data_IF_818410125141
#
_entry.id   IF_818410125141
#
_cell.length_a   1.000
_cell.length_b   1.000
_cell.length_c   1.000
_cell.angle_alpha   90.00
_cell.angle_beta   90.00
_cell.angle_gamma   90.00
#
_symmetry.space_group_name_H-M   'P 1'
#
loop_
_entity.id
_entity.type
_entity.pdbx_description
1 polymer ?
#
# COMPACT_ATOMS: atom_id res chain seq x y z
N UNK A 1 -1.35 -10.98 -16.69
CA UNK A 1 -1.23 -9.68 -17.43
C UNK A 1 0.08 -9.64 -17.55
N UNK A 2 0.46 -9.80 -18.71
CA UNK A 2 1.85 -9.16 -19.25
C UNK A 2 2.14 -7.75 -18.96
N UNK A 3 2.42 -7.17 -17.18
CA UNK A 3 2.85 -6.08 -17.12
C UNK A 3 3.37 -5.17 -18.46
N UNK A 4 4.58 -6.13 -18.84
CA UNK A 4 5.54 -5.99 -20.05
C UNK A 4 4.96 -5.21 -20.86
N UNK A 5 3.72 -5.23 -21.33
CA UNK A 5 3.36 -4.80 -22.72
C UNK A 5 2.97 -3.30 -22.76
N UNK A 6 2.55 -2.82 -21.35
CA UNK A 6 2.15 -1.22 -21.26
C UNK A 6 3.70 -0.03 -21.03
N UNK A 7 4.71 -0.92 -20.51
CA UNK A 7 5.71 -0.29 -20.66
C UNK A 7 6.87 -0.38 -22.04
N UNK A 8 6.38 -1.01 -22.90
CA UNK A 8 6.68 -0.96 -23.89
C UNK A 8 5.88 0.43 -24.98
N UNK A 9 4.97 0.95 -24.97
CA UNK A 9 4.24 1.70 -25.18
C UNK A 9 4.42 2.70 -25.38
N UNK A 10 5.20 2.88 -23.63
CA UNK A 10 5.44 4.43 -23.36
C UNK A 10 6.51 4.89 -24.35
N UNK A 11 5.83 6.59 -24.78
CA UNK A 11 6.50 7.16 -25.96
C UNK A 11 6.70 8.81 -24.60
N UNK A 12 7.86 9.17 -24.93
CA UNK A 12 8.67 10.29 -23.66
C UNK A 12 9.67 10.39 -22.62
N UNK A 13 10.87 10.90 -22.59
CA UNK A 13 11.72 10.77 -21.44
C UNK A 13 11.25 11.14 -20.46
N UNK A 14 11.02 12.78 -19.85
CA UNK A 14 10.43 13.49 -18.98
C UNK A 14 9.11 12.79 -18.30
N UNK A 15 7.44 12.80 -19.33
CA UNK A 15 6.61 12.48 -18.76
C UNK A 15 6.35 11.42 -20.09
N UNK A 16 6.47 10.41 -19.39
CA UNK A 16 5.95 8.90 -19.88
C UNK A 16 4.45 9.14 -20.62
N UNK A 17 4.20 8.64 -21.37
CA UNK A 17 2.50 8.94 -22.03
C UNK A 17 2.65 7.66 -22.70
N UNK A 18 1.13 7.66 -22.88
CA UNK A 18 0.52 6.06 -23.61
C UNK A 18 -0.12 6.76 -25.09
N UNK A 19 -0.02 6.16 -26.15
CA UNK A 19 -1.00 6.73 -27.63
C UNK A 19 -2.07 6.23 -27.36
N UNK A 20 -2.98 6.58 -27.89
CA UNK A 20 -4.36 6.37 -27.84
C UNK A 20 -4.63 5.40 -28.75
N UNK A 21 -3.84 5.67 -29.88
CA UNK A 21 -3.94 4.20 -30.72
C UNK A 21 -3.53 2.83 -30.48
N UNK A 22 -2.82 3.14 -29.51
CA UNK A 22 -1.57 1.47 -28.76
C UNK A 22 -2.91 1.20 -27.98
N UNK A 23 -3.65 1.91 -27.14
CA UNK A 23 -4.28 1.63 -26.27
C UNK A 23 -5.82 0.83 -27.20
N UNK A 24 -6.11 1.75 -27.59
CA UNK A 24 -7.20 1.27 -29.00
C UNK A 24 -7.00 -0.71 -29.58
N UNK A 25 -5.85 -1.05 -29.91
CA UNK A 25 -4.79 -2.00 -30.41
C UNK A 25 -4.88 -3.47 -29.53
N UNK A 26 -5.20 -2.55 -28.09
CA UNK A 26 -4.56 -3.92 -26.92
C UNK A 26 -5.61 -4.94 -26.98
N UNK A 27 -5.13 -6.24 -27.00
CA UNK A 27 -6.25 -7.55 -27.29
C UNK A 27 -6.07 -7.86 -25.75
N UNK A 28 -7.00 -7.76 -24.89
CA UNK A 28 -7.42 -8.39 -24.15
C UNK A 28 -8.07 -9.37 -24.23
N UNK A 29 -7.99 -10.30 -23.25
CA UNK A 29 -8.45 -11.93 -23.60
C UNK A 29 -10.08 -11.79 -22.25
N UNK A 30 -10.95 -11.94 -22.87
CA UNK A 30 -12.24 -11.78 -22.00
C UNK A 30 -12.99 -13.25 -22.08
N UNK A 31 -12.77 -14.26 -20.85
CA UNK A 31 -12.77 -15.25 -20.38
C UNK A 31 -14.78 -14.97 -20.85
N UNK A 32 -15.02 -16.62 -20.01
CA UNK A 32 -16.57 -16.66 -20.25
C UNK A 32 -17.19 -16.18 -18.83
N UNK A 33 -18.34 -15.38 -18.74
CA UNK A 33 -18.75 -14.85 -17.49
C UNK A 33 -18.89 -15.12 -16.18
N UNK A 34 -19.04 -16.56 -16.09
CA UNK A 34 -18.65 -17.48 -14.95
C UNK A 34 -16.85 -17.28 -14.58
N UNK A 35 -16.63 -17.16 -15.00
CA UNK A 35 -14.67 -17.52 -14.80
C UNK A 35 -14.50 -15.90 -14.76
N UNK A 36 -15.36 -14.91 -15.41
CA UNK A 36 -14.61 -13.67 -14.67
C UNK A 36 -15.42 -12.99 -13.55
N UNK A 37 -16.51 -13.50 -12.94
CA UNK A 37 -17.10 -13.39 -12.03
C UNK A 37 -16.18 -13.87 -10.78
N UNK A 38 -15.73 -15.48 -10.88
CA UNK A 38 -15.06 -15.88 -9.90
C UNK A 38 -13.61 -14.80 -9.76
N UNK A 39 -12.90 -14.63 -10.91
CA UNK A 39 -11.80 -13.74 -10.63
C UNK A 39 -11.90 -12.78 -10.05
N UNK A 40 -12.76 -11.83 -10.30
CA UNK A 40 -13.47 -10.47 -9.59
C UNK A 40 -13.62 -10.69 -8.14
N UNK A 41 -14.45 -12.08 -7.39
CA UNK A 41 -14.33 -12.38 -6.63
C UNK A 41 -13.30 -12.51 -5.82
N UNK A 42 -12.18 -13.53 -6.45
CA UNK A 42 -11.14 -13.39 -5.69
C UNK A 42 -10.17 -12.07 -5.41
N UNK A 43 -10.21 -10.96 -6.62
CA UNK A 43 -9.34 -10.14 -6.32
C UNK A 43 -10.03 -9.12 -5.64
N UNK A 44 -11.25 -8.98 -5.36
CA UNK A 44 -12.20 -8.23 -4.94
C UNK A 44 -11.34 -8.45 -3.28
N UNK A 45 -11.77 -9.48 -2.83
CA UNK A 45 -11.24 -10.45 -1.55
C UNK A 45 -9.82 -10.01 -1.01
N UNK A 46 -8.72 -10.26 -2.47
CA UNK A 46 -7.52 -9.77 -1.91
C UNK A 46 -7.14 -8.06 -1.72
N UNK A 47 -8.39 -7.36 -2.53
CA UNK A 47 -7.87 -5.96 -2.54
C UNK A 47 -8.43 -5.37 -1.02
N UNK A 48 -9.56 -5.94 -0.41
CA UNK A 48 -10.24 -5.65 0.89
C UNK A 48 -9.25 -6.24 2.09
N UNK A 49 -8.76 -7.35 1.72
CA UNK A 49 -7.60 -7.42 2.68
C UNK A 49 -6.29 -6.68 2.42
N UNK A 50 -5.62 -6.57 1.57
CA UNK A 50 -5.09 -5.46 1.70
C UNK A 50 -4.50 -4.30 1.99
N UNK A 51 -6.01 -3.75 2.11
CA UNK A 51 -6.50 -2.22 2.13
C UNK A 51 -6.42 -2.34 4.11
N UNK A 52 -7.26 -3.17 4.38
CA UNK A 52 -7.31 -3.61 5.64
C UNK A 52 -6.13 -4.00 6.26
N UNK A 53 -5.36 -4.74 5.99
CA UNK A 53 -3.83 -5.09 6.93
C UNK A 53 -3.17 -3.93 7.00
N UNK A 54 -3.13 -3.06 5.55
CA UNK A 54 -2.34 -1.83 5.61
C UNK A 54 -2.78 -1.26 6.38
N UNK A 55 -4.19 -0.60 6.99
CA UNK A 55 -4.65 0.11 8.09
C UNK A 55 -4.13 -0.37 9.29
N UNK A 56 -4.15 -1.81 9.46
CA UNK A 56 -4.28 -2.42 10.65
C UNK A 56 -2.72 -1.77 11.39
N UNK A 57 -1.53 -1.98 10.14
CA UNK A 57 -0.15 -2.00 10.67
C UNK A 57 0.08 -0.93 10.97
N UNK A 58 -0.50 0.58 9.91
CA UNK A 58 -0.06 1.69 10.07
C UNK A 58 -0.12 2.68 11.47
N UNK A 59 -1.90 1.59 12.08
CA UNK A 59 -2.38 2.26 13.42
C UNK A 59 -1.63 1.56 14.65
N UNK A 60 -0.97 -0.03 14.69
CA UNK A 60 0.06 -0.69 15.26
C UNK A 60 0.86 0.28 15.36
N UNK A 61 1.88 0.92 14.07
CA UNK A 61 2.75 1.42 14.23
C UNK A 61 2.89 2.78 14.64
N UNK A 62 1.50 3.83 14.40
CA UNK A 62 1.65 4.70 14.92
C UNK A 62 1.41 4.88 16.35
N UNK A 63 0.35 3.91 17.13
CA UNK A 63 0.61 3.35 18.85
C UNK A 63 2.01 3.17 19.29
N UNK A 64 2.89 1.86 18.42
CA UNK A 64 3.84 1.93 19.05
C UNK A 64 4.88 3.06 19.17
N UNK A 65 4.96 4.32 17.93
CA UNK A 65 5.70 5.22 18.14
C UNK A 65 5.14 5.98 19.00
N UNK A 66 3.99 6.08 19.89
CA UNK A 66 3.53 6.62 20.86
C UNK A 66 4.40 6.21 22.26
N UNK A 67 4.00 5.03 22.40
CA UNK A 67 4.48 3.97 23.78
C UNK A 67 5.86 4.16 23.53
N UNK A 68 6.92 3.93 22.92
CA UNK A 68 8.19 4.32 22.59
C UNK A 68 8.11 6.06 22.92
N UNK A 69 7.82 7.10 22.87
CA UNK A 69 7.72 8.71 23.01
C UNK A 69 7.68 7.93 24.42
N UNK A 70 6.65 7.90 25.00
CA UNK A 70 5.98 7.75 26.37
C UNK A 70 7.07 7.67 27.51
N UNK A 71 7.54 5.81 27.06
CA UNK A 71 8.61 5.36 27.97
C UNK A 71 10.06 6.06 27.50
N UNK A 72 10.48 6.30 26.94
CA UNK A 72 11.93 7.05 26.29
C UNK A 72 11.49 8.47 27.34
N UNK A 73 10.88 9.51 26.91
CA UNK A 73 10.48 10.64 27.73
C UNK A 73 10.49 10.16 29.16
N UNK A 74 9.81 9.12 29.78
CA UNK A 74 9.42 8.77 31.02
C UNK A 74 11.26 8.19 31.85
N UNK A 75 11.57 8.04 31.31
CA UNK A 75 13.11 7.26 31.44
C UNK A 75 14.12 8.24 31.61
N UNK A 76 14.07 9.36 30.48
CA UNK A 76 15.08 10.45 30.45
C UNK A 76 14.69 11.71 31.23
N UNK A 77 13.33 11.41 31.96
CA UNK A 77 12.78 12.56 33.07
C UNK A 77 14.06 11.90 34.30
N UNK A 78 14.98 12.39 34.59
CA UNK A 78 15.66 12.05 35.94
C UNK A 78 15.05 13.43 36.91
N UNK A 79 14.63 14.11 37.06
CA UNK A 79 14.33 14.98 37.70
C UNK A 79 12.73 14.65 38.66
N UNK A 80 11.98 13.39 37.75
CA UNK A 80 11.20 12.88 38.41
C UNK A 80 10.95 11.81 39.09
N UNK A 81 11.93 11.23 38.35
CA UNK A 81 12.43 9.82 39.11
C UNK A 81 13.93 10.01 40.24
N UNK A 82 14.27 11.27 40.57
CA UNK A 82 14.97 11.42 41.78
C UNK A 82 14.08 12.61 42.26
N UNK A 83 12.82 11.75 43.43
CA UNK A 83 12.88 12.27 44.63
C UNK A 83 13.64 11.53 45.63
N UNK A 84 14.24 12.06 46.42
CA UNK A 84 15.03 13.27 46.36
C UNK A 84 16.18 12.83 47.37
N UNK A 85 17.57 13.42 46.92
CA UNK A 85 18.33 13.57 48.18
C UNK A 85 18.47 15.03 48.00
N UNK A 86 18.10 16.23 48.29
CA UNK A 86 18.45 16.92 48.95
C UNK A 86 18.53 17.07 50.12
#
# INVERSE_FOLDING_TARGET
>A
MKQITFMQCQYGAGIPALAKSELQNLLIPIPPLETQQKIVKILDKFTELEATLEATLEAELALRKRQYRYYRDFLLDFDNQIGGDS
#
